data_IF_542636073726
#
_entry.id   IF_542636073726
#
_cell.length_a   1.000
_cell.length_b   1.000
_cell.length_c   1.000
_cell.angle_alpha   90.00
_cell.angle_beta   90.00
_cell.angle_gamma   90.00
#
_symmetry.space_group_name_H-M   'P 1'
#
loop_
_entity.id
_entity.type
_entity.pdbx_description
1 polymer ?
#
# COMPACT_ATOMS: atom_id res chain seq x y z
N UNK A 1 -6.05 -10.07 11.22
CA UNK A 1 -6.56 -9.05 9.98
C UNK A 1 -7.46 -8.52 9.87
N UNK A 2 -6.91 -7.03 9.13
CA UNK A 2 -7.85 -6.01 9.07
C UNK A 2 -8.86 -5.91 7.84
N UNK A 3 -9.72 -6.33 8.34
CA UNK A 3 -10.52 -6.39 7.19
C UNK A 3 -11.47 -5.17 7.03
N UNK A 4 -11.94 -4.36 7.81
CA UNK A 4 -11.95 -2.89 7.81
C UNK A 4 -12.18 -2.39 8.82
N UNK A 5 -12.20 -0.83 8.61
CA UNK A 5 -11.39 0.23 9.57
C UNK A 5 -12.77 0.90 9.51
N UNK A 6 -13.38 1.11 11.32
CA UNK A 6 -14.96 2.10 11.62
C UNK A 6 -13.67 3.32 12.08
N UNK A 7 -14.71 3.96 12.17
CA UNK A 7 -14.98 5.50 12.58
C UNK A 7 -14.10 6.14 12.28
N UNK A 8 -13.89 6.19 10.58
CA UNK A 8 -13.24 7.01 9.74
C UNK A 8 -13.53 7.97 8.92
N UNK A 9 -13.17 8.92 8.55
CA UNK A 9 -13.72 9.66 7.37
C UNK A 9 -12.70 9.63 6.02
N UNK A 10 -14.06 9.15 5.35
CA UNK A 10 -13.20 8.93 3.59
C UNK A 10 -13.07 10.04 2.65
N UNK A 11 -11.80 10.29 1.92
CA UNK A 11 -12.30 11.32 1.22
C UNK A 11 -12.33 10.24 -0.06
N UNK A 12 -13.74 11.37 -0.74
CA UNK A 12 -14.33 10.06 -1.75
C UNK A 12 -13.94 10.44 -3.10
N UNK A 13 -12.77 10.99 -3.54
CA UNK A 13 -11.76 11.15 -4.60
C UNK A 13 -10.63 10.32 -4.30
N UNK A 14 -10.54 9.52 -5.28
CA UNK A 14 -9.72 8.62 -5.44
C UNK A 14 -8.73 9.09 -5.96
N UNK A 15 -7.18 8.38 -4.91
CA UNK A 15 -6.26 8.96 -5.43
C UNK A 15 -5.76 7.48 -6.85
N UNK A 16 -5.14 8.31 -8.10
CA UNK A 16 -4.85 7.36 -9.12
C UNK A 16 -3.77 7.35 -9.88
N UNK A 17 -3.08 6.23 -9.72
CA UNK A 17 -1.45 6.31 -9.81
C UNK A 17 -1.68 5.32 -11.34
N UNK A 18 -0.64 5.60 -12.52
CA UNK A 18 0.61 4.36 -13.24
C UNK A 18 -1.29 3.99 -13.95
N UNK A 19 -1.74 5.15 -14.55
CA UNK A 19 -2.95 4.92 -15.13
C UNK A 19 -4.29 4.23 -14.73
N UNK A 20 -4.25 4.19 -13.35
CA UNK A 20 -5.28 3.11 -12.93
C UNK A 20 -4.56 2.10 -12.25
N UNK A 21 -3.75 1.57 -12.84
CA UNK A 21 -2.72 0.41 -12.25
C UNK A 21 -2.83 0.35 -10.24
N UNK A 22 -2.90 1.43 -9.71
CA UNK A 22 -3.07 1.98 -8.56
C UNK A 22 -3.90 2.78 -8.07
N UNK A 23 -5.01 2.70 -7.57
CA UNK A 23 -6.18 3.09 -6.73
C UNK A 23 -6.35 3.03 -5.01
N UNK A 24 -6.23 3.94 -4.61
CA UNK A 24 -6.73 4.55 -3.47
C UNK A 24 -7.24 5.55 -2.74
N UNK A 25 -7.95 5.67 -1.91
CA UNK A 25 -8.92 6.24 -1.31
C UNK A 25 -7.71 6.93 0.59
N UNK A 26 -8.12 8.46 0.36
CA UNK A 26 -7.23 8.32 1.86
C UNK A 26 -8.48 8.48 3.06
N UNK A 27 -8.35 7.45 4.38
CA UNK A 27 -9.01 7.93 4.98
C UNK A 27 -7.92 8.74 6.32
N UNK A 28 -9.15 9.83 7.34
CA UNK A 28 -8.65 10.11 8.40
C UNK A 28 -9.28 9.68 10.01
N UNK A 29 -8.50 9.17 10.72
CA UNK A 29 -8.95 8.60 11.71
C UNK A 29 -9.61 9.96 12.76
N UNK A 30 -9.93 9.63 13.71
CA UNK A 30 -10.63 10.79 14.81
C UNK A 30 -9.63 11.47 15.27
N UNK A 31 -8.19 10.56 15.61
CA UNK A 31 -7.12 11.27 16.27
C UNK A 31 -6.59 12.57 14.89
N UNK A 32 -6.97 12.31 13.74
CA UNK A 32 -6.49 13.25 12.71
C UNK A 32 -5.24 11.85 12.12
N UNK A 33 -5.11 11.02 12.61
CA UNK A 33 -4.35 10.39 11.86
C UNK A 33 -4.47 9.87 10.13
N UNK A 34 -3.36 9.50 9.19
CA UNK A 34 -3.73 9.36 8.15
C UNK A 34 -3.45 8.22 7.51
N UNK A 35 -4.64 7.48 6.94
CA UNK A 35 -4.32 6.47 6.52
C UNK A 35 -4.49 5.63 4.84
N UNK A 36 -4.25 5.31 4.47
CA UNK A 36 -5.14 4.91 2.80
C UNK A 36 -5.45 3.66 2.88
N UNK A 37 -6.47 3.11 2.28
CA UNK A 37 -6.73 1.81 1.43
C UNK A 37 -7.01 1.92 0.13
N UNK A 38 -6.27 0.61 -0.82
CA UNK A 38 -6.20 0.99 -1.96
C UNK A 38 -6.24 -0.66 -2.43
N UNK A 39 -6.22 -0.87 -3.86
CA UNK A 39 -5.55 -2.08 -4.64
C UNK A 39 -5.01 -1.27 -5.65
N UNK A 40 -3.84 -2.73 -5.96
CA UNK A 40 -2.91 -2.43 -7.24
C UNK A 40 -3.37 -3.79 -8.35
N UNK A 41 -3.98 -3.40 -9.25
CA UNK A 41 -4.11 -4.41 -10.69
C UNK A 41 -2.54 -4.99 -10.79
N UNK A 42 -2.20 -6.51 -11.30
CA UNK A 42 -1.62 -6.92 -12.02
C UNK A 42 -0.33 -5.72 -12.61
N UNK A 43 0.91 -5.81 -11.98
CA UNK A 43 1.83 -4.64 -12.79
C UNK A 43 2.78 -4.48 -12.27
N UNK A 44 4.40 -4.23 -12.82
CA UNK A 44 5.16 -3.89 -11.83
C UNK A 44 5.44 -2.43 -11.32
N UNK A 45 5.85 -1.79 -10.38
CA UNK A 45 4.93 -0.35 -10.30
C UNK A 45 6.45 -0.36 -9.40
N UNK A 46 6.86 1.26 -9.51
CA UNK A 46 7.89 1.98 -8.89
C UNK A 46 7.27 2.82 -7.75
N UNK A 47 7.07 2.91 -6.46
CA UNK A 47 6.76 4.01 -5.60
C UNK A 47 7.70 4.49 -4.95
N UNK A 48 7.84 6.08 -4.55
CA UNK A 48 8.47 7.01 -3.59
C UNK A 48 8.01 7.24 -2.44
N UNK A 49 8.50 7.03 -1.62
CA UNK A 49 7.89 7.89 -0.24
C UNK A 49 8.36 9.04 0.19
N UNK A 50 7.52 9.67 0.90
CA UNK A 50 8.17 10.93 1.43
C UNK A 50 8.14 10.25 3.13
N UNK A 51 7.02 10.40 3.71
CA UNK A 51 6.96 9.92 4.95
C UNK A 51 7.43 8.66 5.36
N UNK A 52 7.57 7.98 5.81
CA UNK A 52 7.84 6.30 6.10
C UNK A 52 6.16 5.69 5.93
N UNK A 53 6.37 4.20 5.66
CA UNK A 53 5.23 3.52 5.45
C UNK A 53 5.39 2.09 6.15
N UNK A 54 3.98 1.97 6.40
CA UNK A 54 4.16 0.81 6.80
C UNK A 54 3.16 0.02 6.21
N UNK A 55 3.00 -1.01 4.85
CA UNK A 55 2.00 -1.18 3.91
C UNK A 55 1.52 -2.99 4.47
N UNK A 56 0.20 -2.71 4.83
CA UNK A 56 -0.43 -4.07 5.42
C UNK A 56 -1.43 -4.79 4.29
N UNK A 57 -0.99 -5.82 4.23
CA UNK A 57 -1.73 -6.77 2.95
C UNK A 57 -2.61 -7.15 3.78
N UNK A 58 -3.86 -7.06 3.23
CA UNK A 58 -5.62 -6.96 3.29
C UNK A 58 -6.01 -8.35 2.57
N UNK A 59 -5.19 -8.54 1.52
CA UNK A 59 -6.01 -9.64 0.43
C UNK A 59 -5.15 -9.89 -0.97
N UNK A 60 -4.87 -10.89 -1.34
CA UNK A 60 -3.94 -11.53 -2.78
C UNK A 60 -2.29 -10.96 -2.38
N UNK A 61 -1.96 -11.23 -3.00
CA UNK A 61 -0.25 -11.08 -2.53
C UNK A 61 0.58 -10.59 -3.54
N UNK A 62 1.68 -10.10 -3.53
CA UNK A 62 2.86 -9.18 -4.06
C UNK A 62 4.35 -9.65 -3.80
N UNK A 63 5.05 -9.30 -4.10
CA UNK A 63 6.63 -9.31 -4.35
C UNK A 63 7.07 -7.89 -4.31
N UNK A 64 7.71 -7.43 -2.97
CA UNK A 64 8.23 -6.15 -3.21
C UNK A 64 9.88 -5.96 -3.39
N UNK A 65 10.64 -5.62 -3.74
CA UNK A 65 12.32 -4.98 -3.86
C UNK A 65 12.20 -3.98 -3.04
N UNK A 66 12.87 -4.02 -1.92
CA UNK A 66 12.64 -3.20 -0.64
C UNK A 66 13.87 -2.14 -0.88
N UNK A 67 14.07 -0.73 -0.43
CA UNK A 67 15.51 -0.33 -0.59
C UNK A 67 16.61 -0.81 -0.28
N UNK A 68 17.62 -0.45 -1.34
CA UNK A 68 19.24 -1.65 -0.62
C UNK A 68 18.92 -3.36 -0.48
N UNK A 69 17.75 -3.70 -1.46
CA UNK A 69 17.74 -5.17 -1.03
C UNK A 69 18.08 -5.63 -2.71
N UNK A 70 18.67 -6.37 -3.35
CA UNK A 70 19.03 -6.90 -4.21
C UNK A 70 17.68 -8.31 -4.63
N UNK A 71 16.81 -8.49 -3.54
CA UNK A 71 16.14 -9.59 -3.91
C UNK A 71 14.30 -9.60 -3.20
N UNK A 72 13.67 -9.76 -4.13
CA UNK A 72 12.10 -9.89 -4.21
C UNK A 72 11.69 -10.43 -3.16
N UNK A 73 10.67 -9.88 -1.86
CA UNK A 73 10.16 -10.58 -0.95
C UNK A 73 8.79 -10.67 -1.33
N UNK A 74 7.90 -12.24 -0.38
CA UNK A 74 6.84 -12.13 -0.79
C UNK A 74 5.61 -12.07 0.38
N UNK A 75 4.53 -11.37 0.04
CA UNK A 75 3.79 -10.81 1.60
C UNK A 75 2.79 -11.23 0.87
N UNK A 76 2.03 -11.85 1.70
CA UNK A 76 0.26 -12.53 1.67
C UNK A 76 -0.07 -12.34 2.43
N UNK A 77 -1.46 -11.92 2.48
CA UNK A 77 -2.72 -11.49 3.34
C UNK A 77 -2.18 -11.83 5.04
N UNK A 78 -2.42 -10.51 5.65
CA UNK A 78 -1.93 -10.54 6.91
C UNK A 78 -0.38 -10.33 7.58
N UNK A 79 0.38 -10.17 6.53
CA UNK A 79 1.45 -9.79 6.48
C UNK A 79 1.60 -8.09 5.97
N UNK A 80 2.99 -7.69 6.39
CA UNK A 80 3.02 -6.44 6.31
C UNK A 80 4.53 -6.11 6.26
N UNK A 81 4.74 -4.76 5.10
CA UNK A 81 6.08 -4.65 5.22
C UNK A 81 6.87 -3.24 5.27
N UNK A 82 7.33 -2.65 6.12
CA UNK A 82 8.18 -1.31 6.42
C UNK A 82 9.09 -0.83 5.06
N UNK A 83 8.73 0.53 4.81
CA UNK A 83 9.56 1.26 3.77
C UNK A 83 9.55 2.79 4.11
N UNK A 84 11.41 3.04 4.51
CA UNK A 84 11.83 4.43 5.26
C UNK A 84 10.99 5.28 4.51
N UNK A 85 11.06 6.50 4.83
CA UNK A 85 10.85 7.53 4.21
C UNK A 85 12.04 8.03 2.88
N UNK A 86 11.56 9.37 2.19
CA UNK A 86 12.57 9.57 1.46
C UNK A 86 13.33 8.27 0.42
N UNK A 87 12.22 7.22 -0.11
CA UNK A 87 12.88 5.93 -0.11
C UNK A 87 12.30 5.37 -1.58
N UNK A 88 12.89 4.55 -2.37
CA UNK A 88 11.92 4.08 -3.86
C UNK A 88 12.03 2.63 -3.30
N UNK A 89 10.72 2.06 -3.97
CA UNK A 89 10.67 0.74 -4.13
C UNK A 89 9.59 0.16 -5.03
N UNK A 90 10.06 -1.42 -5.52
CA UNK A 90 9.21 -1.86 -6.40
C UNK A 90 8.38 -2.56 -6.06
N UNK A 91 7.37 -2.83 -6.52
CA UNK A 91 6.26 -3.81 -5.91
C UNK A 91 5.76 -4.34 -7.23
N UNK A 92 5.59 -5.53 -7.41
CA UNK A 92 5.36 -6.94 -8.55
C UNK A 92 4.05 -7.23 -8.19
N UNK A 93 2.58 -7.24 -8.87
CA UNK A 93 1.36 -8.15 -8.35
C UNK A 93 1.41 -8.63 -9.97
N UNK A 94 1.13 -9.99 -9.79
CA UNK A 94 0.70 -11.12 -10.84
C UNK A 94 -1.11 -11.64 -10.09
N UNK A 95 -1.37 -11.85 -11.18
CA UNK A 95 -2.85 -12.25 -11.35
C UNK A 95 -4.01 -12.12 -10.80
N UNK A 96 -3.88 -11.92 -9.21
CA UNK A 96 -4.94 -11.27 -8.94
C UNK A 96 -4.85 -9.83 -8.28
N UNK A 97 -5.49 -9.26 -8.03
CA UNK A 97 -5.18 -7.67 -7.58
C UNK A 97 -5.00 -7.80 -5.87
N UNK A 98 -3.45 -6.78 -5.60
CA UNK A 98 -3.20 -6.73 -4.36
C UNK A 98 -4.38 -5.53 -3.66
N UNK A 99 -4.66 -5.81 -2.49
CA UNK A 99 -5.22 -5.04 -1.67
C UNK A 99 -4.69 -4.77 -0.56
N UNK A 100 -4.55 -3.31 0.44
CA UNK A 100 -3.93 -3.28 0.80
C UNK A 100 -4.20 -1.61 1.83
N UNK A 101 -3.67 -1.44 3.29
CA UNK A 101 -4.00 -0.56 4.05
C UNK A 101 -2.42 0.36 4.10
N UNK A 102 -2.37 1.19 3.79
CA UNK A 102 -1.17 2.30 3.85
C UNK A 102 -0.94 2.60 5.12
N UNK A 103 -0.48 3.02 5.84
CA UNK A 103 -0.29 3.18 7.27
C UNK A 103 1.54 4.49 6.85
N UNK A 104 0.77 5.57 7.14
CA UNK A 104 1.55 6.68 7.12
C UNK A 104 2.40 7.16 8.48
N UNK A 105 3.49 7.41 8.96
CA UNK A 105 4.66 8.05 9.51
C UNK A 105 5.23 7.05 10.53
#
# INVERSE_FOLDING_TARGET
>A
MTTQIANVSVSTQANVYFDGKCVSHTLTLADGTRKSVGVILPATLTFNTGAPEVMETVAGACEVLLPGHSEWQRFEAGQSFAVPGDASFQIRVEGAPYHYICHFG
#
